data_IF_238200175977
#
_entry.id   IF_238200175977
#
_cell.length_a   1.000
_cell.length_b   1.000
_cell.length_c   1.000
_cell.angle_alpha   90.00
_cell.angle_beta   90.00
_cell.angle_gamma   90.00
#
_symmetry.space_group_name_H-M   'P 1'
#
loop_
_entity.id
_entity.type
_entity.pdbx_description
1 polymer ?
#
# COMPACT_ATOMS: atom_id res chain seq x y z
N UNK A 1 72.94 -9.42 -37.60
CA UNK A 1 73.78 -8.21 -36.54
C UNK A 1 71.76 -7.95 -35.63
N UNK A 2 71.97 -7.44 -34.66
CA UNK A 2 73.33 -7.68 -33.62
C UNK A 2 74.61 -7.20 -33.48
N UNK A 3 75.14 -6.44 -33.28
CA UNK A 3 74.61 -5.60 -31.45
C UNK A 3 74.44 -4.09 -31.65
N UNK A 4 74.84 -3.48 -30.62
CA UNK A 4 74.47 -1.83 -30.73
C UNK A 4 73.13 -1.22 -30.53
N UNK A 5 72.46 -1.18 -29.66
CA UNK A 5 71.41 -0.75 -29.09
C UNK A 5 71.18 -0.91 -27.59
N UNK A 6 72.13 -1.71 -27.03
CA UNK A 6 72.28 -1.91 -25.35
C UNK A 6 72.93 -1.24 -24.42
N UNK A 7 73.47 0.08 -25.20
CA UNK A 7 74.06 1.03 -24.12
C UNK A 7 73.49 2.57 -23.79
N UNK A 8 72.14 2.51 -24.49
CA UNK A 8 71.42 3.73 -24.10
C UNK A 8 70.47 3.74 -22.95
N UNK A 9 70.18 2.35 -21.81
CA UNK A 9 68.96 2.83 -21.05
C UNK A 9 69.16 2.39 -19.59
N UNK A 10 71.23 2.50 -19.75
CA UNK A 10 71.85 2.00 -18.58
C UNK A 10 71.94 3.65 -17.68
N UNK A 11 71.69 4.41 -17.96
CA UNK A 11 71.84 5.75 -17.26
C UNK A 11 70.15 6.40 -16.43
N UNK A 12 69.25 5.86 -16.83
CA UNK A 12 68.01 5.91 -15.88
C UNK A 12 67.86 5.04 -14.69
N UNK A 13 68.59 3.96 -14.55
CA UNK A 13 68.69 2.83 -13.16
C UNK A 13 69.79 3.46 -12.29
N UNK A 14 69.37 4.52 -12.19
CA UNK A 14 70.28 5.20 -11.01
C UNK A 14 69.53 6.94 -10.23
N UNK A 15 68.46 6.63 -10.71
CA UNK A 15 67.28 8.00 -9.71
C UNK A 15 65.98 7.52 -9.31
N UNK A 16 66.36 6.11 -8.83
CA UNK A 16 65.11 5.24 -8.04
C UNK A 16 65.33 4.68 -6.91
N UNK A 17 66.67 5.01 -6.08
CA UNK A 17 67.02 4.77 -4.53
C UNK A 17 67.16 5.68 -3.47
N UNK A 18 66.98 6.38 -3.88
CA UNK A 18 67.03 8.31 -3.23
C UNK A 18 65.74 8.57 -2.18
N UNK A 19 64.68 7.99 -2.69
CA UNK A 19 63.29 8.61 -2.03
C UNK A 19 62.95 7.57 -0.80
N UNK A 20 63.84 6.59 -0.74
CA UNK A 20 63.82 5.73 0.62
C UNK A 20 64.49 6.87 1.81
N UNK A 21 65.41 7.26 2.16
CA UNK A 21 65.88 7.72 2.73
C UNK A 21 65.67 9.26 3.47
N UNK A 22 64.49 9.93 2.72
CA UNK A 22 63.76 11.10 3.43
C UNK A 22 62.59 10.89 4.24
N UNK A 23 62.45 10.12 5.09
CA UNK A 23 61.17 9.73 5.64
C UNK A 23 61.34 8.42 7.13
N UNK A 24 61.87 8.19 7.89
CA UNK A 24 61.92 7.17 8.87
C UNK A 24 61.21 7.13 9.12
N UNK A 25 60.16 7.51 9.74
CA UNK A 25 58.61 7.70 10.90
C UNK A 25 57.33 7.35 10.49
N UNK A 26 57.68 6.74 9.26
CA UNK A 26 56.02 6.08 9.03
C UNK A 26 55.79 4.48 9.22
N UNK A 27 56.75 3.78 9.64
CA UNK A 27 56.65 2.17 10.25
C UNK A 27 56.05 1.71 11.40
N UNK A 28 54.88 2.47 11.28
CA UNK A 28 53.75 1.91 12.28
C UNK A 28 51.91 2.23 11.76
N UNK A 29 51.68 2.30 10.33
CA UNK A 29 50.60 1.98 9.40
C UNK A 29 50.61 0.56 9.59
N UNK A 30 50.07 -0.18 10.79
CA UNK A 30 50.02 -1.46 10.08
C UNK A 30 48.30 -1.17 8.95
N UNK A 31 48.43 -1.65 8.27
CA UNK A 31 48.00 -1.88 6.82
C UNK A 31 46.80 -3.35 7.42
N UNK A 32 45.80 -3.09 8.26
CA UNK A 32 44.78 -4.61 8.40
C UNK A 32 44.34 -4.52 7.05
N UNK A 33 45.02 -5.56 6.29
CA UNK A 33 43.86 -6.16 5.40
C UNK A 33 42.58 -6.89 5.50
N UNK A 34 41.38 -6.09 5.76
CA UNK A 34 40.36 -6.65 5.97
C UNK A 34 39.55 -7.06 4.92
N UNK A 35 40.33 -8.89 4.80
CA UNK A 35 39.45 -9.15 4.14
C UNK A 35 37.56 -9.60 4.13
N UNK A 36 37.16 -8.59 4.03
CA UNK A 36 35.72 -8.77 3.74
C UNK A 36 35.31 -10.03 3.48
N UNK A 37 35.16 -11.06 4.67
CA UNK A 37 34.23 -11.99 4.85
C UNK A 37 32.83 -11.81 4.16
N UNK A 38 32.30 -12.16 3.54
CA UNK A 38 30.72 -11.96 3.48
C UNK A 38 29.76 -11.91 4.80
N UNK A 39 28.92 -10.94 5.17
CA UNK A 39 28.27 -11.22 6.26
C UNK A 39 27.54 -12.27 6.90
N UNK A 40 28.40 -12.37 7.78
CA UNK A 40 28.17 -13.79 8.68
C UNK A 40 26.76 -14.16 9.17
N UNK A 41 25.53 -13.23 9.00
CA UNK A 41 24.34 -13.02 9.20
C UNK A 41 23.80 -12.42 7.97
N UNK A 42 23.04 -13.15 7.27
CA UNK A 42 21.86 -12.58 6.46
C UNK A 42 20.73 -13.30 6.44
N UNK A 43 19.28 -12.20 6.00
CA UNK A 43 17.85 -12.62 5.94
C UNK A 43 17.55 -12.14 4.87
N UNK A 44 16.73 -13.36 4.54
CA UNK A 44 15.93 -13.23 3.02
C UNK A 44 15.06 -13.41 2.92
N UNK A 45 13.86 -12.26 2.56
CA UNK A 45 12.51 -12.89 2.29
C UNK A 45 12.22 -13.30 0.87
N UNK A 46 12.30 -14.79 0.96
CA UNK A 46 11.55 -15.98 -0.42
C UNK A 46 10.83 -14.85 -0.92
N UNK A 47 9.69 -14.49 -0.83
CA UNK A 47 8.66 -13.31 -1.25
C UNK A 47 9.12 -11.96 -0.95
N UNK A 48 9.41 -11.10 -1.48
CA UNK A 48 9.53 -9.24 -1.85
C UNK A 48 8.19 -8.92 -1.37
N UNK A 49 6.69 -9.42 -1.64
CA UNK A 49 5.71 -9.24 -2.02
C UNK A 49 4.63 -10.61 -1.38
N UNK A 50 3.64 -10.23 -0.82
CA UNK A 50 2.63 -10.75 -0.55
C UNK A 50 1.12 -10.58 -0.93
N UNK A 51 0.01 -11.40 -1.18
CA UNK A 51 -1.00 -10.84 -1.30
C UNK A 51 -2.20 -11.51 -0.16
N UNK A 52 -2.55 -10.50 0.21
CA UNK A 52 -4.06 -11.48 0.92
C UNK A 52 -5.55 -10.24 0.71
N UNK A 53 -6.28 -10.39 2.09
CA UNK A 53 -7.56 -9.46 1.77
C UNK A 53 -8.17 -9.70 3.42
N UNK A 54 -8.93 -8.27 3.33
CA UNK A 54 -9.53 -7.80 5.04
C UNK A 54 -10.10 -9.28 5.40
N UNK A 55 -9.96 -9.03 6.52
CA UNK A 55 -10.32 -10.54 7.28
C UNK A 55 -9.65 -11.98 7.07
N UNK A 56 -8.28 -12.08 6.18
CA UNK A 56 -7.99 -13.15 5.97
C UNK A 56 -6.35 -12.75 7.01
N UNK A 57 -5.21 -14.01 6.84
CA UNK A 57 -4.70 -13.93 7.38
C UNK A 57 -3.40 -13.94 6.58
N UNK A 58 -2.15 -13.58 6.69
CA UNK A 58 -0.72 -13.52 5.89
C UNK A 58 0.35 -13.80 6.64
N UNK A 59 1.36 -14.47 5.75
CA UNK A 59 2.59 -15.02 6.54
C UNK A 59 3.73 -13.87 5.59
N UNK A 60 4.54 -13.33 6.33
CA UNK A 60 5.45 -12.32 5.90
C UNK A 60 6.92 -13.11 5.85
N UNK A 61 7.70 -13.85 4.44
CA UNK A 61 8.34 -14.62 4.80
C UNK A 61 9.45 -13.68 5.41
N UNK A 62 10.49 -14.65 5.86
CA UNK A 62 11.88 -14.31 6.66
C UNK A 62 12.67 -14.92 6.72
N UNK A 63 13.58 -15.87 6.50
CA UNK A 63 14.14 -16.48 6.47
C UNK A 63 15.99 -16.41 7.11
N UNK A 64 16.21 -16.58 7.50
CA UNK A 64 17.49 -16.50 8.31
C UNK A 64 18.46 -17.25 7.44
N UNK A 65 19.82 -16.98 7.20
CA UNK A 65 21.01 -17.42 6.81
C UNK A 65 21.88 -17.40 7.39
N UNK A 66 22.89 -18.30 8.07
CA UNK A 66 23.88 -17.99 8.87
C UNK A 66 25.15 -18.91 8.58
N UNK A 67 26.29 -18.50 8.60
CA UNK A 67 27.43 -19.48 8.66
C UNK A 67 27.50 -19.83 9.93
N UNK A 68 27.90 -21.23 9.48
CA UNK A 68 28.11 -22.41 10.29
C UNK A 68 29.33 -22.18 11.26
N UNK A 69 30.27 -21.04 11.11
CA UNK A 69 31.19 -20.90 11.65
C UNK A 69 30.65 -20.01 12.87
N UNK A 70 29.54 -19.58 13.28
CA UNK A 70 28.93 -18.83 14.25
C UNK A 70 28.53 -19.73 15.19
N UNK A 71 29.29 -19.89 16.36
CA UNK A 71 28.30 -20.28 17.86
C UNK A 71 27.12 -20.03 18.39
N UNK A 72 26.16 -21.39 18.59
CA UNK A 72 24.47 -21.22 18.35
C UNK A 72 24.48 -19.83 19.68
N UNK A 73 23.99 -19.00 19.14
CA UNK A 73 23.10 -18.25 20.01
C UNK A 73 21.85 -17.90 20.63
N UNK A 74 22.00 -18.35 21.47
CA UNK A 74 20.41 -18.20 21.89
C UNK A 74 19.37 -16.82 22.18
N UNK A 75 20.61 -15.80 21.76
CA UNK A 75 20.02 -14.51 22.12
C UNK A 75 19.52 -13.25 21.18
N UNK A 76 19.14 -14.55 20.29
CA UNK A 76 18.92 -13.57 18.66
C UNK A 76 17.66 -12.95 19.11
N UNK A 77 17.90 -12.11 18.28
CA UNK A 77 16.33 -10.65 17.77
C UNK A 77 16.09 -10.67 16.64
N UNK A 78 14.51 -11.07 16.76
CA UNK A 78 13.87 -10.93 15.95
C UNK A 78 12.62 -9.32 15.81
N UNK A 79 12.54 -8.57 15.19
CA UNK A 79 12.02 -7.56 15.33
C UNK A 79 11.43 -7.44 13.75
N UNK A 80 10.25 -6.70 14.18
CA UNK A 80 9.68 -6.51 12.87
C UNK A 80 8.78 -5.09 12.94
N UNK A 81 8.87 -4.00 11.81
CA UNK A 81 8.82 -3.22 11.75
C UNK A 81 7.35 -2.36 10.70
N UNK A 82 6.65 -1.82 10.59
CA UNK A 82 6.04 -1.39 9.44
C UNK A 82 6.52 -0.16 8.72
N UNK A 83 6.74 0.67 8.23
CA UNK A 83 7.18 0.89 7.42
C UNK A 83 6.17 2.04 6.93
N UNK A 84 6.67 3.18 7.37
CA UNK A 84 5.05 4.70 6.78
C UNK A 84 5.45 4.73 5.36
N UNK A 85 4.76 5.45 4.56
CA UNK A 85 4.37 5.53 3.09
C UNK A 85 5.94 6.27 2.33
N UNK A 86 5.95 7.57 3.16
CA UNK A 86 7.39 7.89 3.10
C UNK A 86 8.84 7.42 3.03
N UNK A 87 8.71 5.72 3.64
CA UNK A 87 9.88 5.10 4.29
C UNK A 87 10.36 6.17 5.47
N UNK A 88 9.92 7.13 5.77
CA UNK A 88 10.90 8.20 7.03
C UNK A 88 10.61 7.10 7.97
N UNK A 89 9.87 6.41 8.44
CA UNK A 89 9.53 5.92 10.44
C UNK A 89 9.36 4.41 10.15
N UNK A 90 9.45 4.03 11.25
CA UNK A 90 9.31 2.41 11.37
C UNK A 90 8.14 2.58 12.56
N UNK A 91 7.33 1.68 12.75
CA UNK A 91 6.21 1.78 13.99
C UNK A 91 6.24 0.12 14.28
N UNK A 92 6.68 0.19 15.20
CA UNK A 92 6.91 -1.28 16.27
C UNK A 92 5.99 -2.18 15.89
N UNK A 93 5.62 -3.15 15.55
CA UNK A 93 4.61 -4.56 15.18
C UNK A 93 5.37 -5.18 16.10
N UNK A 94 5.74 -6.11 16.19
CA UNK A 94 6.58 -7.36 16.85
C UNK A 94 7.70 -7.09 17.03
N UNK A 95 7.96 -7.56 18.83
CA UNK A 95 9.72 -8.42 18.68
C UNK A 95 9.72 -9.28 19.32
N UNK A 96 10.95 -10.42 19.13
CA UNK A 96 11.11 -11.78 20.13
C UNK A 96 12.53 -11.95 20.32
N UNK A 97 12.87 -12.23 21.66
CA UNK A 97 14.21 -12.53 22.04
C UNK A 97 13.81 -13.54 23.00
N UNK A 98 14.55 -14.36 22.56
CA UNK A 98 14.41 -15.98 23.37
C UNK A 98 13.04 -16.51 23.74
N UNK A 99 12.69 -16.37 25.34
CA UNK A 99 11.00 -16.66 25.55
C UNK A 99 10.13 -15.26 25.67
N UNK A 100 10.71 -13.83 25.82
CA UNK A 100 10.21 -12.43 25.86
C UNK A 100 9.54 -12.62 24.08
N UNK A 101 8.05 -12.30 24.00
CA UNK A 101 7.71 -11.81 22.50
C UNK A 101 6.83 -10.67 22.93
N UNK A 102 6.38 -9.98 22.69
CA UNK A 102 5.85 -8.43 22.36
C UNK A 102 5.32 -7.80 21.25
N UNK A 103 3.95 -7.71 21.21
CA UNK A 103 3.21 -6.97 19.77
C UNK A 103 3.04 -5.48 20.17
N UNK A 104 2.67 -4.64 19.20
CA UNK A 104 2.01 -3.59 19.64
C UNK A 104 1.29 -2.85 18.37
N UNK A 105 0.92 -1.90 19.13
CA UNK A 105 -0.02 -0.84 18.23
C UNK A 105 -1.47 -1.80 17.98
N UNK A 106 -2.05 -1.73 16.89
CA UNK A 106 -3.46 -2.32 16.65
C UNK A 106 -2.71 -3.67 16.36
N UNK A 107 -1.35 -4.40 15.77
CA UNK A 107 -0.96 -5.91 16.28
C UNK A 107 -0.68 -6.46 17.43
N UNK A 108 -1.33 -5.85 18.56
CA UNK A 108 -1.11 -6.62 19.81
C UNK A 108 -2.61 -7.99 19.82
N UNK A 109 -1.95 -9.08 19.85
CA UNK A 109 -3.00 -10.18 19.61
C UNK A 109 -2.81 -10.85 18.24
N UNK A 110 -2.84 -10.54 17.13
CA UNK A 110 -2.69 -10.40 16.01
C UNK A 110 -1.98 -11.07 15.32
N UNK A 111 -0.22 -10.88 15.96
CA UNK A 111 0.80 -11.18 15.14
C UNK A 111 1.80 -12.08 16.00
N UNK A 112 2.30 -13.09 15.32
CA UNK A 112 2.94 -14.06 16.35
C UNK A 112 4.36 -14.76 14.65
N UNK A 113 5.36 -15.01 15.54
CA UNK A 113 6.42 -16.15 14.35
C UNK A 113 5.56 -17.10 13.86
N UNK A 114 5.42 -17.76 12.93
CA UNK A 114 5.59 -19.02 11.98
C UNK A 114 6.22 -20.06 12.67
N UNK A 115 7.55 -19.61 13.22
CA UNK A 115 8.38 -20.34 13.83
C UNK A 115 8.61 -21.80 13.30
N UNK A 116 8.43 -22.06 12.14
CA UNK A 116 8.52 -23.43 11.73
C UNK A 116 10.03 -24.15 11.53
N UNK A 117 10.86 -23.63 11.56
CA UNK A 117 12.39 -23.64 12.47
C UNK A 117 13.13 -22.88 13.18
N UNK A 118 14.30 -22.85 13.43
CA UNK A 118 15.27 -21.98 14.73
C UNK A 118 15.54 -20.67 13.43
N UNK A 119 15.67 -21.24 11.97
CA UNK A 119 15.93 -20.02 10.92
C UNK A 119 14.62 -19.47 10.42
N UNK A 120 13.49 -19.88 10.87
CA UNK A 120 12.11 -19.19 10.51
C UNK A 120 11.64 -17.79 11.22
N UNK A 121 12.27 -16.78 10.55
CA UNK A 121 11.45 -15.85 11.88
C UNK A 121 10.30 -14.65 11.13
N UNK A 122 9.66 -15.90 9.96
CA UNK A 122 8.57 -15.06 9.30
C UNK A 122 7.19 -14.88 10.28
N UNK A 123 6.71 -13.20 9.85
CA UNK A 123 5.72 -13.01 10.55
C UNK A 123 4.47 -13.28 10.31
N UNK A 124 3.40 -13.88 11.35
CA UNK A 124 2.06 -14.15 10.74
C UNK A 124 1.08 -13.09 11.29
N UNK A 125 0.18 -12.60 10.49
CA UNK A 125 -0.48 -11.68 11.27
C UNK A 125 -2.19 -12.21 10.30
N UNK A 126 -2.59 -11.98 11.46
CA UNK A 126 -4.17 -12.53 11.63
C UNK A 126 -5.47 -11.49 11.37
N UNK A 127 -6.08 -11.64 10.84
CA UNK A 127 -7.22 -10.69 11.26
C UNK A 127 -7.13 -9.22 10.29
N UNK A 128 -6.69 -9.41 9.31
CA UNK A 128 -6.10 -8.39 8.28
C UNK A 128 -7.42 -7.52 8.41
N UNK A 129 -6.66 -6.08 8.40
CA UNK A 129 -6.80 -4.31 8.41
C UNK A 129 -6.95 -3.65 7.33
N UNK A 130 -7.45 -2.63 6.89
CA UNK A 130 -7.37 -1.95 6.03
C UNK A 130 -6.11 -1.30 6.40
N UNK A 131 -5.98 -0.87 7.20
CA UNK A 131 -4.65 -0.29 7.98
C UNK A 131 -3.14 -0.99 7.82
N UNK A 132 -3.30 -2.25 7.74
CA UNK A 132 -2.35 -3.65 7.73
C UNK A 132 -1.39 -3.58 6.26
N UNK A 133 -1.96 -2.78 5.45
CA UNK A 133 -1.56 -2.51 3.72
C UNK A 133 -0.08 -1.76 4.27
N UNK A 134 1.18 -2.27 3.21
CA UNK A 134 2.22 -1.35 3.65
C UNK A 134 3.24 -2.50 3.55
N UNK A 135 4.58 -1.48 3.70
CA UNK A 135 5.75 -2.55 3.62
C UNK A 135 6.63 -2.71 5.07
N UNK A 136 6.94 -3.88 5.39
CA UNK A 136 7.46 -4.57 6.60
C UNK A 136 8.80 -4.52 6.65
N UNK A 137 9.52 -4.50 7.26
CA UNK A 137 10.49 -4.54 7.53
C UNK A 137 10.95 -5.80 8.76
N UNK A 138 11.48 -6.80 8.57
CA UNK A 138 12.29 -8.09 9.15
C UNK A 138 13.80 -7.37 9.63
N UNK A 139 13.73 -7.50 10.88
CA UNK A 139 15.68 -7.18 11.22
C UNK A 139 15.47 -8.63 12.38
N UNK A 140 16.75 -9.35 11.74
CA UNK A 140 17.47 -10.09 12.90
C UNK A 140 18.53 -9.60 13.34
N UNK A 141 19.05 -9.49 14.77
CA UNK A 141 20.13 -9.07 15.38
C UNK A 141 21.03 -10.06 16.37
N UNK A 142 21.94 -10.87 15.90
CA UNK A 142 23.17 -11.60 16.51
C UNK A 142 24.18 -11.36 17.42
N UNK A 143 24.11 -10.69 18.35
CA UNK A 143 24.92 -9.80 18.97
C UNK A 143 25.63 -8.81 18.45
N UNK A 144 26.81 -8.90 17.60
CA UNK A 144 27.07 -7.59 16.66
C UNK A 144 26.67 -7.63 14.80
N UNK A 145 26.36 -8.73 14.44
CA UNK A 145 25.75 -9.16 13.24
C UNK A 145 24.30 -8.72 13.04
N UNK A 146 23.80 -8.13 12.50
CA UNK A 146 22.41 -7.94 11.82
C UNK A 146 21.68 -8.12 10.54
N UNK A 147 21.07 -8.32 10.00
CA UNK A 147 20.47 -8.50 8.62
C UNK A 147 18.92 -8.00 8.59
N UNK A 148 18.94 -7.56 8.12
CA UNK A 148 17.31 -6.96 7.02
C UNK A 148 17.30 -7.67 5.67
N UNK A 149 15.64 -7.75 5.89
CA UNK A 149 14.36 -7.75 4.85
C UNK A 149 13.87 -6.90 4.47
N UNK A 150 12.97 -6.87 3.75
CA UNK A 150 11.67 -5.87 3.45
C UNK A 150 10.54 -6.73 2.47
N UNK A 151 9.52 -6.88 3.24
CA UNK A 151 7.75 -7.65 2.38
C UNK A 151 6.98 -6.84 2.12
N UNK A 152 6.55 -6.73 0.92
CA UNK A 152 5.30 -5.10 1.24
C UNK A 152 4.02 -6.32 1.16
N UNK A 153 3.11 -5.94 2.28
CA UNK A 153 1.76 -6.42 2.21
C UNK A 153 0.48 -6.24 1.09
N UNK A 154 0.05 -6.80 0.24
CA UNK A 154 -0.80 -6.34 -0.83
C UNK A 154 -2.36 -6.39 -0.06
N UNK A 155 -3.48 -6.05 -0.34
CA UNK A 155 -4.39 -6.11 0.04
C UNK A 155 -5.41 -6.44 -1.54
N UNK A 156 -5.94 -7.19 -1.65
CA UNK A 156 -6.92 -7.67 -2.75
C UNK A 156 -7.89 -6.47 -2.84
N UNK A 157 -8.38 -5.62 -3.38
CA UNK A 157 -9.36 -4.76 -3.11
C UNK A 157 -9.82 -4.01 -4.36
N UNK A 158 -10.66 -3.11 -4.12
CA UNK A 158 -11.05 -1.99 -5.65
C UNK A 158 -10.39 -0.35 -5.20
N UNK A 159 -9.93 0.16 -6.01
CA UNK A 159 -9.50 1.80 -5.68
C UNK A 159 -11.11 2.36 -6.27
N UNK A 160 -11.29 3.49 -5.71
CA UNK A 160 -12.41 4.66 -6.15
C UNK A 160 -12.24 5.81 -6.15
N UNK A 161 -12.61 6.93 -7.14
CA UNK A 161 -12.98 8.20 -6.53
C UNK A 161 -13.80 8.45 -5.87
N UNK A 162 -13.45 9.45 -5.24
CA UNK A 162 -14.55 10.29 -4.38
C UNK A 162 -14.02 11.63 -3.98
N UNK A 163 -15.81 12.42 -3.90
CA UNK A 163 -15.58 13.47 -3.63
C UNK A 163 -16.83 13.69 -2.84
N UNK A 164 -16.97 15.18 -1.72
CA UNK A 164 -18.07 15.08 -0.55
C UNK A 164 -19.52 15.51 -1.46
N UNK A 165 -20.08 15.58 -0.66
CA UNK A 165 -21.38 16.77 -0.94
C UNK A 165 -21.23 18.12 -1.66
N UNK A 166 -20.19 19.17 -0.91
CA UNK A 166 -20.16 19.97 -0.59
C UNK A 166 -19.31 20.17 -2.16
N UNK A 167 -18.93 19.36 -3.05
CA UNK A 167 -18.32 19.43 -4.77
C UNK A 167 -17.17 18.97 -4.52
N UNK A 168 -16.40 18.62 -5.85
CA UNK A 168 -15.14 18.50 -6.25
C UNK A 168 -14.26 19.52 -4.97
N UNK A 169 -12.91 19.24 -5.34
CA UNK A 169 -11.57 19.64 -4.70
C UNK A 169 -11.89 20.77 -4.06
N UNK A 170 -12.84 19.91 -2.19
CA UNK A 170 -13.24 20.16 -1.12
C UNK A 170 -12.08 19.71 -0.02
N UNK A 171 -11.54 18.71 0.08
CA UNK A 171 -10.71 18.09 1.07
C UNK A 171 -9.45 18.39 0.65
N UNK A 172 -9.10 18.87 1.94
CA UNK A 172 -7.25 18.92 2.53
C UNK A 172 -7.08 17.28 2.31
N UNK A 173 -5.79 16.83 2.78
CA UNK A 173 -5.68 15.71 3.04
C UNK A 173 -5.93 14.81 4.05
N UNK A 174 -6.19 15.70 5.32
CA UNK A 174 -6.93 14.87 6.40
C UNK A 174 -8.20 14.80 6.61
N UNK A 175 -8.74 15.63 5.69
CA UNK A 175 -10.27 15.37 5.20
C UNK A 175 -10.75 14.39 4.06
N UNK A 176 -9.64 14.19 3.20
CA UNK A 176 -9.53 12.77 2.67
C UNK A 176 -9.55 11.81 3.09
N UNK A 177 -8.24 11.68 4.21
CA UNK A 177 -8.42 10.73 4.89
C UNK A 177 -9.40 9.86 5.72
N UNK A 178 -10.43 10.75 6.01
CA UNK A 178 -11.50 10.87 7.06
C UNK A 178 -12.58 10.60 6.39
N UNK A 179 -12.90 10.89 5.04
CA UNK A 179 -13.72 10.48 3.93
C UNK A 179 -13.37 9.49 3.37
N UNK A 180 -12.61 9.10 3.11
CA UNK A 180 -12.16 7.27 2.87
C UNK A 180 -12.56 6.34 4.07
N UNK A 181 -12.17 6.60 5.23
CA UNK A 181 -12.58 5.78 6.26
C UNK A 181 -14.13 6.07 6.75
N UNK A 182 -14.92 7.04 6.52
CA UNK A 182 -16.11 6.92 6.86
C UNK A 182 -17.08 6.49 6.09
N UNK A 183 -16.26 6.16 4.62
CA UNK A 183 -17.40 4.86 2.83
C UNK A 183 -16.14 3.61 3.51
N UNK A 184 -15.94 3.19 4.76
CA UNK A 184 -15.40 1.92 4.55
C UNK A 184 -14.14 1.85 3.73
N UNK A 185 -13.06 2.37 3.85
CA UNK A 185 -12.12 2.65 2.87
C UNK A 185 -10.65 3.38 3.67
N UNK A 186 -9.81 3.19 2.77
CA UNK A 186 -8.23 4.18 3.26
C UNK A 186 -7.79 4.81 1.93
N UNK A 187 -6.98 5.39 2.55
CA UNK A 187 -6.46 6.52 0.99
C UNK A 187 -5.79 5.63 0.29
N UNK A 188 -5.86 5.38 -1.23
CA UNK A 188 -5.11 4.43 -1.85
C UNK A 188 -3.52 4.82 -2.01
N UNK A 189 -3.26 3.61 -2.24
CA UNK A 189 -0.99 4.04 -2.17
C UNK A 189 -1.47 4.69 -3.82
N UNK A 190 -0.35 4.98 -3.89
CA UNK A 190 0.30 5.08 -5.83
C UNK A 190 0.23 4.24 -6.70
N UNK A 191 0.40 2.83 -5.61
CA UNK A 191 1.01 1.53 -6.23
C UNK A 191 -0.60 0.99 -7.01
N UNK A 192 -1.53 1.23 -5.82
CA UNK A 192 -2.79 1.07 -5.92
C UNK A 192 -3.02 2.03 -6.90
N UNK A 193 -3.39 2.88 -7.28
CA UNK A 193 -3.90 3.90 -8.07
C UNK A 193 -3.35 3.32 -9.72
N UNK A 194 -2.17 3.19 -9.75
CA UNK A 194 -1.57 2.34 -11.14
C UNK A 194 -2.15 1.45 -11.29
N UNK A 195 -2.26 0.22 -10.34
CA UNK A 195 -2.73 -0.46 -11.09
C UNK A 195 -3.66 -0.43 -11.53
N UNK A 196 -4.94 0.05 -10.94
CA UNK A 196 -6.52 0.82 -11.13
C UNK A 196 -6.23 1.47 -12.61
N UNK A 197 -5.61 2.06 -12.92
CA UNK A 197 -5.07 2.56 -14.65
C UNK A 197 -4.86 1.50 -15.10
N UNK A 198 -3.88 0.32 -14.78
CA UNK A 198 -3.73 -0.61 -15.77
C UNK A 198 -4.65 -1.68 -15.60
N UNK A 199 -6.17 -1.65 -15.02
CA UNK A 199 -6.99 -2.41 -15.01
C UNK A 199 -8.27 -1.54 -15.96
N UNK A 200 -7.65 -0.06 -16.43
CA UNK A 200 -8.67 0.61 -17.53
C UNK A 200 -8.95 1.91 -16.83
N UNK A 201 -8.98 2.32 -15.27
CA UNK A 201 -9.25 2.60 -14.44
C UNK A 201 -9.54 4.30 -15.46
N UNK A 202 -10.31 5.50 -15.75
CA UNK A 202 -10.12 6.72 -16.53
C UNK A 202 -10.69 7.56 -15.94
N UNK A 203 -10.02 8.58 -15.07
CA UNK A 203 -10.98 9.91 -14.13
C UNK A 203 -9.75 11.28 -14.16
N UNK A 204 -10.41 11.67 -14.48
CA UNK A 204 -9.79 13.16 -14.70
C UNK A 204 -9.85 14.30 -13.92
N UNK A 205 -10.02 13.76 -12.54
CA UNK A 205 -10.01 14.40 -11.17
C UNK A 205 -8.43 14.04 -10.54
N UNK A 206 -7.91 15.09 -10.16
CA UNK A 206 -6.73 15.34 -9.20
C UNK A 206 -7.40 14.60 -8.20
N UNK A 207 -6.96 13.48 -7.39
CA UNK A 207 -7.23 13.09 -6.10
C UNK A 207 -5.84 12.98 -5.44
N UNK A 208 -6.15 12.69 -3.81
CA UNK A 208 -4.95 12.72 -2.57
C UNK A 208 -4.82 10.83 -2.57
N UNK A 209 -3.78 11.03 -2.74
CA UNK A 209 -3.47 9.36 -2.15
C UNK A 209 -2.30 9.30 -1.14
N UNK A 210 -2.16 8.27 -0.12
CA UNK A 210 -1.58 8.07 1.19
C UNK A 210 -0.16 8.44 1.24
N UNK A 211 0.81 8.44 0.18
CA UNK A 211 1.76 8.92 0.19
C UNK A 211 2.08 11.11 0.65
N UNK A 212 0.86 11.39 0.35
CA UNK A 212 0.49 13.19 0.40
C UNK A 212 1.09 13.39 -1.12
N UNK A 213 1.11 12.47 -2.05
CA UNK A 213 0.79 12.99 -3.43
C UNK A 213 -0.41 12.71 -4.40
N UNK A 214 -1.01 14.31 -5.51
CA UNK A 214 -2.23 14.15 -5.74
C UNK A 214 -1.36 13.72 -7.44
N UNK A 215 -2.71 12.95 -7.66
CA UNK A 215 -2.44 12.25 -8.84
C UNK A 215 -4.12 12.47 -9.57
N UNK A 216 -4.00 11.67 -10.75
CA UNK A 216 -4.79 11.56 -11.58
C UNK A 216 -4.71 10.36 -12.68
N UNK A 217 -5.27 9.06 -13.19
CA UNK A 217 -5.04 8.06 -14.21
C UNK A 217 -5.86 8.11 -15.80
N UNK A 218 -5.54 8.42 -16.48
CA UNK A 218 -5.94 8.60 -18.10
C UNK A 218 -5.55 7.91 -19.08
N UNK A 219 -6.72 7.01 -19.23
CA UNK A 219 -6.38 5.48 -20.78
C UNK A 219 -6.43 6.08 -21.66
N UNK A 220 -7.53 7.08 -21.74
CA UNK A 220 -7.70 8.05 -23.13
C UNK A 220 -8.16 9.20 -22.94
N UNK A 221 -6.83 9.46 -23.72
CA UNK A 221 -6.51 11.15 -23.98
C UNK A 221 -7.52 12.18 -24.25
N UNK A 222 -7.66 13.23 -23.88
CA UNK A 222 -8.27 14.55 -24.08
C UNK A 222 -7.85 16.05 -23.53
N UNK A 223 -8.34 17.10 -24.33
CA UNK A 223 -7.87 18.23 -23.92
C UNK A 223 -8.62 18.21 -22.48
N UNK A 224 -9.49 18.23 -22.11
CA UNK A 224 -9.76 18.71 -20.35
C UNK A 224 -8.64 18.02 -19.65
N UNK A 225 -8.01 16.88 -19.85
CA UNK A 225 -7.37 15.86 -19.36
C UNK A 225 -5.94 15.95 -19.64
N UNK A 226 -5.12 17.13 -20.12
CA UNK A 226 -4.09 17.36 -20.15
C UNK A 226 -3.73 17.78 -21.83
N UNK A 227 -4.53 17.60 -22.36
CA UNK A 227 -4.31 17.05 -24.04
C UNK A 227 -4.50 16.20 -24.59
N UNK A 228 -5.40 15.95 -26.03
CA UNK A 228 -5.60 14.86 -26.78
C UNK A 228 -4.20 13.97 -27.35
N UNK A 229 -2.85 14.68 -27.26
CA UNK A 229 -1.25 14.43 -27.83
C UNK A 229 -0.80 13.80 -26.94
N UNK A 230 -1.10 13.25 -25.72
CA UNK A 230 -0.33 12.75 -24.24
C UNK A 230 -0.67 11.46 -24.55
N UNK A 231 0.61 10.60 -24.09
CA UNK A 231 0.23 8.91 -24.55
C UNK A 231 -0.61 8.63 -22.90
N UNK A 232 -1.24 7.48 -22.67
CA UNK A 232 -1.89 7.18 -21.53
C UNK A 232 -0.90 7.08 -20.60
N UNK A 233 -1.43 7.43 -19.17
CA UNK A 233 -0.65 7.29 -17.58
C UNK A 233 -1.50 7.59 -16.66
N UNK A 234 -0.86 7.68 -15.60
CA UNK A 234 -0.91 8.46 -14.08
C UNK A 234 -0.61 9.38 -14.11
N UNK A 235 -1.15 10.64 -14.28
CA UNK A 235 -0.60 12.63 -14.26
C UNK A 235 -0.18 12.66 -12.76
N UNK A 236 0.35 13.21 -12.31
CA UNK A 236 1.06 14.04 -10.90
C UNK A 236 1.11 15.17 -10.71
N UNK A 237 0.29 15.79 -9.53
CA UNK A 237 0.59 16.89 -9.41
C UNK A 237 2.29 17.04 -8.26
N UNK A 238 2.65 15.83 -7.81
CA UNK A 238 3.84 15.83 -7.02
C UNK A 238 3.34 15.61 -5.59
N UNK A 239 3.87 15.76 -4.62
CA UNK A 239 3.41 16.08 -3.11
C UNK A 239 3.08 17.83 -2.81
N UNK A 240 1.83 17.31 -2.15
CA UNK A 240 1.11 19.17 -1.93
C UNK A 240 1.04 19.34 -0.69
N UNK A 241 0.98 20.82 -0.44
CA UNK A 241 0.20 21.07 1.34
C UNK A 241 -0.62 20.44 1.32
N UNK A 242 -0.50 19.66 2.89
CA UNK A 242 -1.51 18.91 3.19
C UNK A 242 -2.50 19.72 3.95
N UNK A 243 -2.25 20.58 4.48
CA UNK A 243 -3.26 21.68 4.82
C UNK A 243 -4.12 22.61 4.11
N UNK A 244 -3.29 23.01 3.10
CA UNK A 244 -3.39 24.65 2.09
C UNK A 244 -4.25 24.22 1.07
N UNK A 245 -3.90 22.48 0.38
CA UNK A 245 -4.33 22.37 -0.72
C UNK A 245 -5.76 21.56 -0.72
N UNK A 246 -6.60 21.40 -2.07
CA UNK A 246 -7.40 21.02 -1.80
C UNK A 246 -8.18 20.38 -3.45
N UNK A 247 -8.34 18.81 -2.74
CA UNK A 247 -8.43 18.38 -4.23
C UNK A 247 -10.14 17.02 -3.75
N UNK A 248 -9.86 16.25 -4.72
CA UNK A 248 -10.84 14.88 -4.55
C UNK A 248 -9.76 14.21 -3.82
N UNK A 249 -10.31 12.50 -4.22
CA UNK A 249 -9.52 11.56 -3.22
C UNK A 249 -9.87 10.35 -4.04
N UNK A 250 -8.77 9.44 -4.18
CA UNK A 250 -8.75 8.05 -4.14
C UNK A 250 -8.65 7.30 -3.79
N UNK A 251 -10.08 6.36 -2.79
CA UNK A 251 -10.08 5.64 -1.70
C UNK A 251 -9.73 4.16 -2.38
N UNK A 252 -9.23 3.27 -1.37
CA UNK A 252 -8.40 1.89 -1.66
C UNK A 252 -9.78 1.00 0.13
N UNK A 253 -10.40 0.12 -1.05
CA UNK A 253 -11.44 -0.72 0.08
C UNK A 253 -11.34 -2.26 -0.64
N UNK A 254 -11.17 -3.03 0.50
CA UNK A 254 -11.23 -4.83 0.29
C UNK A 254 -12.20 -5.53 0.55
N UNK A 255 -11.98 -6.77 0.10
CA UNK A 255 -13.30 -7.68 0.88
C UNK A 255 -14.01 -7.23 2.48
N UNK A 256 -14.85 -7.56 2.60
CA UNK A 256 -15.94 -7.25 4.00
C UNK A 256 -16.44 -8.75 3.68
N UNK A 257 -16.51 -9.02 5.26
CA UNK A 257 -17.41 -10.12 5.73
C UNK A 257 -18.81 -9.55 6.26
N UNK A 258 -20.23 -9.87 5.43
CA UNK A 258 -21.25 -9.35 5.36
C UNK A 258 -22.16 -9.04 3.77
N UNK A 259 -23.55 -8.78 4.00
CA UNK A 259 -24.29 -8.80 2.70
C UNK A 259 -24.69 -7.17 2.14
N UNK A 260 -23.79 -6.94 0.53
CA UNK A 260 -24.62 -5.83 0.78
C UNK A 260 -25.93 -6.38 -0.14
N UNK A 261 -26.82 -5.54 -0.66
CA UNK A 261 -28.07 -5.73 -1.28
C UNK A 261 -29.14 -3.81 -1.31
N UNK A 262 -29.46 -4.40 -2.44
CA UNK A 262 -30.71 -3.16 -2.73
C UNK A 262 -32.04 -3.38 -1.75
N UNK A 263 -32.65 -3.21 -0.96
CA UNK A 263 -33.90 -3.33 -0.45
C UNK A 263 -35.21 -3.13 -0.97
N UNK A 264 -35.73 -4.42 -1.71
CA UNK A 264 -36.77 -3.84 -1.94
C UNK A 264 -37.79 -3.32 -1.22
N UNK A 265 -38.56 -2.25 -1.79
CA UNK A 265 -39.80 -1.40 -1.28
C UNK A 265 -40.63 -1.50 -1.87
N UNK A 266 -42.04 -1.25 -1.27
CA UNK A 266 -43.21 -1.01 -2.26
C UNK A 266 -43.27 0.58 -2.64
N UNK A 267 -42.44 1.98 -2.25
CA UNK A 267 -42.61 3.19 -2.26
C UNK A 267 -40.89 3.69 -2.95
N UNK A 268 -40.51 4.59 -3.09
CA UNK A 268 -39.92 5.27 -3.17
C UNK A 268 -39.18 5.88 -1.79
N UNK A 269 -38.39 6.71 -1.35
CA UNK A 269 -37.81 6.92 0.02
C UNK A 269 -37.15 8.29 -0.18
N UNK A 270 -37.03 9.10 1.04
CA UNK A 270 -36.38 10.11 1.35
C UNK A 270 -35.14 9.58 1.94
N UNK A 271 -33.75 10.30 1.85
CA UNK A 271 -33.24 9.77 2.47
C UNK A 271 -33.08 9.13 4.11
N UNK A 272 -34.28 9.87 5.09
CA UNK A 272 -34.17 9.49 6.19
C UNK A 272 -35.01 7.96 6.53
N UNK A 273 -35.82 7.67 5.53
CA UNK A 273 -37.06 7.21 5.14
C UNK A 273 -36.18 5.48 4.97
N UNK A 274 -35.11 6.34 3.95
CA UNK A 274 -34.15 4.90 3.78
C UNK A 274 -33.32 4.39 4.62
N UNK A 275 -32.52 5.00 5.45
CA UNK A 275 -32.00 4.98 6.32
C UNK A 275 -32.88 4.19 7.26
N UNK A 276 -33.92 4.30 8.02
CA UNK A 276 -34.58 3.94 8.96
C UNK A 276 -35.41 2.40 8.28
N UNK A 277 -35.27 2.37 6.56
CA UNK A 277 -35.89 1.15 5.76
C UNK A 277 -34.45 0.18 6.32
N UNK A 278 -33.36 0.47 6.24
CA UNK A 278 -32.23 -0.60 6.10
C UNK A 278 -32.03 -0.92 7.47
N UNK A 279 -32.95 -0.44 8.83
CA UNK A 279 -32.58 -0.59 10.02
C UNK A 279 -33.57 -1.44 10.63
N UNK A 280 -34.68 -1.31 9.82
CA UNK A 280 -35.64 -2.14 10.15
C UNK A 280 -35.50 -3.62 9.86
N UNK A 281 -34.85 -3.80 8.78
CA UNK A 281 -34.56 -5.20 8.15
C UNK A 281 -33.22 -5.29 9.02
N UNK A 282 -32.70 -5.08 10.11
CA UNK A 282 -31.38 -5.35 10.56
C UNK A 282 -30.24 -5.30 9.92
N UNK A 283 -30.01 -4.35 9.39
CA UNK A 283 -28.78 -3.43 8.36
C UNK A 283 -28.56 -2.15 8.37
N UNK A 284 -27.34 -1.71 8.12
CA UNK A 284 -26.98 -0.32 7.86
C UNK A 284 -27.58 0.45 6.63
N UNK A 285 -27.81 1.12 6.37
CA UNK A 285 -27.31 2.25 5.00
C UNK A 285 -26.13 1.94 4.38
N UNK A 286 -25.67 1.39 3.60
CA UNK A 286 -24.81 1.05 2.84
C UNK A 286 -23.96 2.00 2.38
N UNK A 287 -21.94 1.81 2.78
CA UNK A 287 -21.15 3.18 2.37
C UNK A 287 -21.28 2.75 1.18
N UNK A 288 -20.15 4.05 0.22
CA UNK A 288 -19.26 4.34 -0.93
C UNK A 288 -18.69 2.92 -1.18
N UNK A 289 -17.31 2.68 -0.07
CA UNK A 289 -16.78 1.30 -0.47
C UNK A 289 -17.48 -0.04 -0.75
N UNK A 290 -18.45 -0.43 0.36
CA UNK A 290 -18.93 -1.44 0.16
C UNK A 290 -19.52 -1.59 -1.34
N UNK A 291 -20.26 -0.59 -2.14
CA UNK A 291 -21.02 -0.32 -3.29
C UNK A 291 -19.88 -1.19 -4.27
N UNK A 292 -18.61 -0.46 -4.19
CA UNK A 292 -17.57 -0.40 -5.28
C UNK A 292 -16.72 -2.08 -4.99
N UNK A 293 -17.12 -2.78 -3.89
CA UNK A 293 -16.18 -3.79 -3.49
C UNK A 293 -17.49 -4.53 -3.16
N UNK A 294 -18.58 -4.32 -3.77
CA UNK A 294 -19.90 -5.61 -3.87
C UNK A 294 -19.31 -5.70 -5.57
N UNK A 295 -19.39 -4.58 -6.28
CA UNK A 295 -19.53 -3.86 -7.86
C UNK A 295 -18.43 -5.10 -8.55
N UNK A 296 -17.23 -4.52 -8.11
CA UNK A 296 -16.06 -5.41 -8.40
C UNK A 296 -15.57 -6.81 -8.05
N UNK A 297 -15.39 -7.10 -6.83
CA UNK A 297 -15.12 -8.20 -6.29
C UNK A 297 -15.96 -9.29 -6.33
N UNK A 298 -17.73 -8.58 -6.56
CA UNK A 298 -19.04 -9.85 -5.96
C UNK A 298 -19.48 -10.11 -7.72
N UNK A 299 -18.95 -9.18 -8.28
CA UNK A 299 -20.16 -8.59 -9.74
C UNK A 299 -21.70 -8.10 -9.16
N UNK A 300 -21.58 -7.35 -8.14
CA UNK A 300 -23.32 -7.27 -8.19
C UNK A 300 -23.85 -5.97 -9.01
N UNK A 301 -24.64 -6.32 -9.74
CA UNK A 301 -25.11 -5.79 -11.00
C UNK A 301 -26.69 -5.33 -10.80
N UNK A 302 -26.89 -4.10 -10.54
CA UNK A 302 -28.36 -3.42 -10.53
C UNK A 302 -28.41 -1.91 -11.34
N UNK A 303 -29.49 -2.07 -11.89
CA UNK A 303 -29.71 -0.74 -12.91
C UNK A 303 -30.84 0.10 -12.14
N UNK A 304 -30.70 0.32 -10.48
CA UNK A 304 -31.64 0.94 -9.69
C UNK A 304 -31.15 1.88 -8.91
N UNK A 305 -31.01 3.35 -9.20
CA UNK A 305 -30.82 4.37 -8.27
C UNK A 305 -31.21 4.40 -6.47
N UNK A 306 -30.15 4.39 -5.94
CA UNK A 306 -30.34 3.87 -4.37
C UNK A 306 -29.12 4.92 -3.07
N UNK A 307 -30.15 5.19 -2.78
CA UNK A 307 -29.58 5.95 -1.35
C UNK A 307 -27.94 5.22 -0.71
N UNK A 308 -26.80 5.98 -0.79
CA UNK A 308 -25.95 5.53 0.08
C UNK A 308 -25.20 6.71 1.33
N UNK A 309 -24.86 5.68 2.86
CA UNK A 309 -24.74 6.43 3.39
C UNK A 309 -23.81 8.16 3.53
N UNK A 310 -23.33 8.61 2.66
CA UNK A 310 -22.66 9.56 2.51
C UNK A 310 -23.93 10.58 1.78
N UNK A 311 -24.94 9.84 1.66
CA UNK A 311 -26.45 10.86 1.05
C UNK A 311 -26.17 11.19 -0.35
N UNK A 312 -24.90 10.32 -1.48
CA UNK A 312 -25.05 10.22 -2.98
C UNK A 312 -25.98 8.76 -2.85
N UNK A 313 -27.06 9.14 -4.63
CA UNK A 313 -27.27 8.24 -5.14
C UNK A 313 -26.50 7.80 -6.16
N UNK A 314 -26.50 6.55 -6.01
CA UNK A 314 -25.38 5.54 -6.78
C UNK A 314 -26.46 4.44 -7.28
N UNK A 315 -25.88 3.58 -8.30
CA UNK A 315 -26.29 2.53 -8.73
C UNK A 315 -24.53 1.47 -9.60
N UNK A 316 -24.36 0.23 -9.35
CA UNK A 316 -23.68 -0.59 -9.84
C UNK A 316 -23.80 -1.31 -10.89
N UNK A 317 -22.88 -1.09 -12.21
CA UNK A 317 -23.43 -2.16 -12.81
C UNK A 317 -22.05 -2.99 -13.61
N UNK A 318 -22.34 -4.07 -13.35
CA UNK A 318 -21.06 -4.80 -13.95
C UNK A 318 -20.97 -5.42 -15.13
N UNK A 319 -22.59 -5.65 -15.50
CA UNK A 319 -22.84 -6.03 -17.37
C UNK A 319 -23.46 -4.75 -18.01
N UNK A 320 -22.36 -4.25 -18.98
CA UNK A 320 -23.05 -3.54 -19.74
C UNK A 320 -24.62 -3.74 -19.81
N UNK A 321 -25.83 -2.30 -20.05
CA UNK A 321 -26.77 -2.88 -20.95
C UNK A 321 -27.11 -1.34 -21.63
N UNK A 322 -27.95 -1.40 -22.30
CA UNK A 322 -28.67 -0.03 -22.99
C UNK A 322 -29.00 1.00 -22.10
N UNK A 323 -29.87 0.40 -21.17
CA UNK A 323 -30.81 1.86 -20.58
C UNK A 323 -29.83 2.12 -19.40
N UNK A 324 -28.59 1.62 -18.88
CA UNK A 324 -28.37 1.70 -17.84
C UNK A 324 -26.96 2.06 -17.80
N UNK A 325 -26.05 1.34 -18.62
CA UNK A 325 -24.30 2.05 -19.01
C UNK A 325 -24.18 1.38 -20.25
N UNK A 326 -24.32 1.50 -21.50
CA UNK A 326 -24.12 0.89 -22.21
C UNK A 326 -22.95 0.62 -23.15
N UNK A 327 -22.14 1.42 -22.36
CA UNK A 327 -20.28 0.82 -22.72
C UNK A 327 -19.16 0.39 -21.53
N UNK A 328 -20.14 0.41 -20.75
CA UNK A 328 -19.14 0.06 -19.46
C UNK A 328 -19.49 -0.55 -18.27
N UNK A 329 -18.67 -1.25 -17.64
CA UNK A 329 -18.97 -1.48 -16.03
C UNK A 329 -18.66 -0.21 -15.64
N UNK A 330 -19.09 0.16 -14.50
CA UNK A 330 -19.13 1.23 -13.70
C UNK A 330 -20.15 1.12 -12.29
N UNK A 331 -19.92 1.87 -11.80
CA UNK A 331 -21.06 2.52 -10.38
C UNK A 331 -20.97 3.58 -10.74
N UNK A 332 -22.17 3.95 -11.07
CA UNK A 332 -23.15 5.34 -11.94
C UNK A 332 -23.51 6.46 -10.92
N UNK A 333 -22.97 7.79 -10.75
CA UNK A 333 -23.18 8.30 -9.64
C UNK A 333 -24.37 9.34 -9.99
N UNK A 334 -25.24 9.43 -9.43
CA UNK A 334 -26.42 10.43 -10.03
C UNK A 334 -26.59 11.99 -8.95
N UNK A 335 -25.20 12.08 -8.46
CA UNK A 335 -25.56 13.51 -7.37
C UNK A 335 -25.76 13.50 -6.67
N UNK A 336 -25.66 14.55 -5.35
CA UNK A 336 -26.17 14.12 -3.90
C UNK A 336 -27.98 15.21 -3.63
N UNK A 337 -29.03 14.36 -4.64
CA UNK A 337 -29.52 15.15 -4.68
C UNK A 337 -30.67 15.60 -3.03
N UNK A 338 -31.51 16.33 -3.08
CA UNK A 338 -32.45 16.74 -2.17
C UNK A 338 -32.77 15.47 -1.08
N UNK A 339 -32.24 15.47 0.10
CA UNK A 339 -32.77 14.17 0.69
C UNK A 339 -34.38 14.01 1.12
N UNK A 340 -35.08 15.41 0.86
CA UNK A 340 -36.84 14.91 1.23
C UNK A 340 -37.03 14.58 0.44
N UNK A 341 -36.83 14.59 -0.94
CA UNK A 341 -37.44 13.98 -2.12
C UNK A 341 -37.28 12.30 -2.57
N UNK A 342 -38.82 11.83 -2.58
CA UNK A 342 -38.85 10.69 -2.32
C UNK A 342 -38.78 9.98 -4.27
N UNK A 343 -37.48 9.70 -4.22
CA UNK A 343 -37.17 9.58 -5.86
C UNK A 343 -36.42 8.17 -6.10
N UNK A 344 -36.03 7.43 -4.90
CA UNK A 344 -34.85 6.41 -4.79
C UNK A 344 -35.18 5.87 -3.79
N UNK A 345 -34.58 4.19 -4.46
CA UNK A 345 -34.50 2.80 -3.61
C UNK A 345 -33.41 3.12 -2.10
N UNK A 346 -33.14 2.10 -1.86
CA UNK A 346 -31.96 2.46 -0.55
C UNK A 346 -30.81 0.70 -0.92
N UNK A 347 -29.53 1.03 -0.69
CA UNK A 347 -28.56 0.26 -0.94
C UNK A 347 -28.14 -0.06 0.72
N UNK A 348 -28.59 -1.15 1.31
CA UNK A 348 -28.25 -1.76 2.69
C UNK A 348 -27.26 -2.90 2.78
N UNK A 349 -26.81 -2.61 3.90
CA UNK A 349 -25.19 -3.28 3.66
C UNK A 349 -25.62 -4.13 5.50
N UNK A 350 -25.57 -5.57 5.42
CA UNK A 350 -25.26 -6.17 7.01
C UNK A 350 -24.27 -7.20 7.28
N UNK A 351 -23.81 -6.72 8.33
CA UNK A 351 -22.57 -7.06 8.36
C UNK A 351 -22.68 -8.84 8.94
N UNK A 352 -21.98 -9.73 8.57
CA UNK A 352 -21.88 -11.04 9.76
C UNK A 352 -21.26 -10.88 10.86
N UNK A 353 -22.37 -10.98 11.97
CA UNK A 353 -21.70 -11.22 13.51
C UNK A 353 -21.07 -12.65 13.80
#
# INVERSE_FOLDING_TARGET
MIPVLICALVSLSVAQHDLDILYPDLEHSRTIYVTEDGPRLSVVAEQSKVVSRRGGNVTLPCKIQRDQSLAPNHKMRIKWTKLTSDYLKELDVFVAMEHHKRSYGSFHRRVHLQGSSPTDASLVITELRLDDYGSYKCEVIDGLEDGTAVVSLDLEGVVFPYFPRLGRYNLNFYDADRACREQDAILASADQLYEAFREGMNWCNAGWLSDGSVRYPITTPREPCGGKNMAPGVRTYGLRDKDKNHYDVFCFSSHYNGRFYYLIHPSKLTYDEAVSACQKDGAEIAKVGQMFVAWKLKGYDRCDPGWLADGSVRYPISNPKRRCSPTEAAVRFNGFPNKKHKLYGVYCFKGQN
#
